data_IF_917527290482
#
_entry.id   IF_917527290482
#
_cell.length_a   1.000
_cell.length_b   1.000
_cell.length_c   1.000
_cell.angle_alpha   90.00
_cell.angle_beta   90.00
_cell.angle_gamma   90.00
#
_symmetry.space_group_name_H-M   'P 1'
#
loop_
_entity.id
_entity.type
_entity.pdbx_description
1 polymer ?
#
# COMPACT_ATOMS: atom_id res chain seq x y z
N UNK A 1 -22.81 4.53 6.37
CA UNK A 1 -21.96 2.97 5.91
C UNK A 1 -20.52 3.14 6.82
N UNK A 2 -19.87 2.58 7.73
CA UNK A 2 -18.84 2.36 8.33
C UNK A 2 -17.69 2.75 7.50
N UNK A 3 -16.93 3.60 7.04
CA UNK A 3 -15.67 4.15 6.07
C UNK A 3 -14.64 2.85 6.43
N UNK A 4 -14.15 2.57 7.75
CA UNK A 4 -13.35 1.85 8.18
C UNK A 4 -13.95 0.15 7.97
N UNK A 5 -15.19 -0.30 8.56
CA UNK A 5 -15.52 -1.34 7.16
C UNK A 5 -15.18 -1.65 5.73
N UNK A 6 -15.58 -1.09 5.17
CA UNK A 6 -15.24 -0.61 3.93
C UNK A 6 -14.34 -0.86 3.24
N UNK A 7 -12.95 0.03 3.87
CA UNK A 7 -12.09 0.07 3.36
C UNK A 7 -10.97 -1.11 3.86
N UNK A 8 -11.36 -1.63 5.14
CA UNK A 8 -11.31 -3.26 5.41
C UNK A 8 -11.98 -4.51 4.28
N UNK A 9 -12.56 -3.96 4.19
CA UNK A 9 -13.39 -4.99 2.53
C UNK A 9 -12.97 -4.92 1.87
N UNK A 10 -12.28 -3.31 1.41
CA UNK A 10 -11.89 -3.72 0.02
C UNK A 10 -10.23 -3.99 -0.21
N UNK A 11 -9.67 -3.78 0.73
CA UNK A 11 -8.55 -4.32 1.32
C UNK A 11 -8.57 -5.63 0.89
N UNK A 12 -9.45 -6.31 1.71
CA UNK A 12 -9.36 -7.92 1.53
C UNK A 12 -9.54 -8.28 0.23
N UNK A 13 -10.62 -7.36 -0.77
CA UNK A 13 -11.15 -8.07 -1.91
C UNK A 13 -9.61 -7.26 -2.87
N UNK A 14 -9.10 -6.47 -2.43
CA UNK A 14 -8.19 -6.52 -3.98
C UNK A 14 -6.70 -7.60 -3.23
N UNK A 15 -6.52 -7.62 -2.03
CA UNK A 15 -5.83 -8.73 -1.60
C UNK A 15 -5.62 -9.70 -2.14
N UNK A 16 -7.08 -10.90 -1.77
CA UNK A 16 -7.42 -11.71 -2.83
C UNK A 16 -7.47 -11.64 -4.14
N UNK A 17 -7.81 -10.77 -5.17
CA UNK A 17 -7.33 -10.73 -6.28
C UNK A 17 -6.18 -10.67 -6.97
N UNK A 18 -5.04 -10.02 -6.02
CA UNK A 18 -3.78 -10.40 -6.23
C UNK A 18 -3.36 -11.34 -6.39
N UNK A 19 -3.51 -12.32 -5.10
CA UNK A 19 -3.47 -13.61 -5.18
C UNK A 19 -4.20 -14.36 -6.48
N UNK A 20 -5.15 -14.18 -6.56
CA UNK A 20 -5.90 -14.63 -7.81
C UNK A 20 -4.82 -14.20 -9.23
N UNK A 21 -4.75 -12.83 -9.62
CA UNK A 21 -3.73 -12.75 -10.53
C UNK A 21 -2.02 -13.14 -10.39
N UNK A 22 -1.55 -14.06 -9.37
CA UNK A 22 -0.36 -14.52 -9.42
C UNK A 22 -0.73 -15.96 -9.56
N UNK A 23 -1.92 -16.67 -9.37
CA UNK A 23 -2.16 -17.91 -9.83
C UNK A 23 -2.36 -17.80 -11.38
N UNK A 24 -3.03 -16.70 -12.29
CA UNK A 24 -3.63 -16.61 -13.33
C UNK A 24 -2.22 -16.28 -14.40
N UNK A 25 -1.46 -15.67 -13.78
CA UNK A 25 0.02 -15.80 -13.85
C UNK A 25 0.56 -16.98 -14.56
N UNK A 26 0.96 -17.30 -13.29
CA UNK A 26 1.53 -18.77 -13.42
C UNK A 26 0.66 -19.98 -13.96
N UNK A 27 -0.68 -19.77 -14.65
CA UNK A 27 -1.13 -20.55 -15.22
C UNK A 27 -0.82 -20.09 -16.89
N UNK A 28 -0.67 -19.37 -16.89
CA UNK A 28 -0.53 -17.94 -18.25
C UNK A 28 -1.70 -17.94 -18.98
N UNK A 29 -2.96 -17.67 -17.90
CA UNK A 29 -4.35 -17.07 -18.44
C UNK A 29 -3.97 -15.71 -18.88
N UNK A 30 -3.76 -15.33 -20.50
CA UNK A 30 -3.21 -13.95 -20.40
C UNK A 30 -4.24 -13.30 -20.38
N UNK A 31 -5.77 -13.36 -20.84
CA UNK A 31 -7.32 -12.93 -20.28
C UNK A 31 -7.30 -12.68 -19.35
N UNK A 32 -7.11 -13.18 -18.52
CA UNK A 32 -7.49 -13.17 -16.64
C UNK A 32 -6.19 -12.35 -16.34
N UNK A 33 -4.84 -12.53 -16.64
CA UNK A 33 -4.30 -11.87 -16.35
C UNK A 33 -4.06 -10.14 -16.41
N UNK A 34 -5.07 -9.67 -17.61
CA UNK A 34 -5.39 -8.38 -18.45
C UNK A 34 -6.28 -7.73 -17.20
N UNK A 35 -7.46 -8.37 -17.07
CA UNK A 35 -8.63 -7.92 -15.75
C UNK A 35 -8.70 -8.30 -15.08
N UNK A 36 -7.77 -9.01 -14.51
CA UNK A 36 -7.04 -8.99 -12.59
C UNK A 36 -6.45 -7.30 -12.33
N UNK A 37 -5.30 -7.34 -13.78
CA UNK A 37 -4.70 -6.40 -13.51
C UNK A 37 -5.63 -5.12 -13.11
N UNK A 38 -6.21 -4.90 -14.23
CA UNK A 38 -7.09 -3.59 -13.63
C UNK A 38 -7.88 -3.12 -13.07
N UNK A 39 -8.67 -4.76 -12.75
CA UNK A 39 -9.13 -4.72 -11.27
C UNK A 39 -8.66 -4.37 -9.87
N UNK A 40 -7.42 -4.66 -10.07
CA UNK A 40 -6.34 -4.95 -8.78
C UNK A 40 -6.47 -2.93 -8.65
N UNK A 41 -5.87 -2.22 -9.75
CA UNK A 41 -5.23 -0.72 -10.04
C UNK A 41 -6.49 -0.31 -9.39
N UNK A 42 -7.45 -0.72 -10.19
CA UNK A 42 -8.59 0.64 -9.87
C UNK A 42 -9.39 0.29 -8.37
N UNK A 43 -9.82 -1.15 -7.45
CA UNK A 43 -9.73 -1.42 -6.20
C UNK A 43 -8.90 -0.47 -5.23
N UNK A 44 -7.17 -0.61 -5.79
CA UNK A 44 -6.79 -0.21 -4.68
C UNK A 44 -6.25 1.21 -4.74
N UNK A 45 -6.76 2.13 -6.04
CA UNK A 45 -7.28 3.25 -6.13
C UNK A 45 -8.27 4.04 -5.27
N UNK A 46 -9.04 2.86 -5.43
CA UNK A 46 -10.37 3.51 -4.59
C UNK A 46 -10.23 3.38 -3.37
N UNK A 47 -9.57 2.64 -2.53
CA UNK A 47 -9.50 2.39 -0.99
C UNK A 47 -8.31 3.47 -0.71
N UNK A 48 -7.92 4.76 -1.55
CA UNK A 48 -6.96 6.04 -1.17
C UNK A 48 -8.41 6.86 -1.09
N UNK A 49 -9.95 6.79 -1.60
CA UNK A 49 -10.95 7.70 -0.77
C UNK A 49 -11.16 7.08 0.44
N UNK A 50 -11.30 5.95 0.56
CA UNK A 50 -11.45 5.66 1.81
C UNK A 50 -11.02 5.67 3.17
N UNK A 51 -9.61 6.05 2.71
CA UNK A 51 -8.80 5.80 4.00
C UNK A 51 -8.36 7.18 4.72
N UNK A 52 -8.34 7.19 6.62
CA UNK A 52 -8.01 8.77 6.71
C UNK A 52 -6.88 9.14 6.73
N UNK A 53 -7.26 10.36 5.98
CA UNK A 53 -5.73 12.07 5.55
C UNK A 53 -4.80 12.13 7.45
N UNK A 54 -4.16 10.58 7.52
CA UNK A 54 -3.06 11.30 8.52
C UNK A 54 -1.59 10.97 7.50
N UNK A 55 -0.97 11.96 7.96
CA UNK A 55 0.90 11.62 7.25
C UNK A 55 0.70 10.73 7.39
N UNK A 56 1.02 9.41 7.92
CA UNK A 56 2.06 7.72 8.52
C UNK A 56 0.54 7.01 7.49
N UNK A 57 -0.11 7.37 7.32
CA UNK A 57 -1.30 6.27 6.45
C UNK A 57 -1.75 6.57 5.34
N UNK A 58 -1.50 8.25 4.49
CA UNK A 58 -1.17 8.45 3.12
C UNK A 58 0.30 7.72 2.71
N UNK A 59 1.24 7.76 3.07
CA UNK A 59 2.79 7.44 2.62
C UNK A 59 2.78 5.41 2.72
N UNK A 60 1.91 4.95 4.10
CA UNK A 60 1.56 3.23 3.98
C UNK A 60 0.89 3.43 2.79
N UNK A 61 -0.33 4.11 2.20
CA UNK A 61 -1.06 3.55 0.99
C UNK A 61 -0.45 3.97 -0.24
N UNK A 62 0.54 5.17 0.12
CA UNK A 62 1.33 4.71 -1.93
C UNK A 62 2.69 3.82 -1.39
N UNK A 63 3.29 3.13 -0.41
CA UNK A 63 3.98 2.67 -0.68
C UNK A 63 2.84 0.87 -0.57
N UNK A 64 1.72 0.72 -0.86
CA UNK A 64 1.15 -0.33 -0.88
C UNK A 64 0.69 -0.35 -2.76
N UNK A 65 0.29 0.87 -3.21
CA UNK A 65 -0.05 1.54 -4.69
C UNK A 65 1.08 1.25 -5.34
N UNK A 66 2.38 1.58 -5.23
CA UNK A 66 3.54 1.25 -5.49
C UNK A 66 4.17 -0.28 -5.33
N UNK A 67 3.10 -0.91 -4.33
CA UNK A 67 3.75 -2.55 -4.95
C UNK A 67 2.96 -3.09 -5.50
N UNK A 68 1.98 -2.67 -5.39
CA UNK A 68 0.87 -3.42 -6.62
C UNK A 68 1.05 -3.15 -8.04
N UNK A 69 1.41 -1.55 -8.19
CA UNK A 69 2.20 -1.47 -9.73
C UNK A 69 3.24 -2.07 -10.19
N UNK A 70 4.21 -2.15 -9.08
CA UNK A 70 5.11 -3.08 -9.55
C UNK A 70 4.71 -4.57 -9.78
N UNK A 71 3.75 -5.36 -9.34
CA UNK A 71 3.60 -6.36 -9.59
C UNK A 71 2.85 -6.71 -10.64
N UNK A 72 1.63 -6.14 -11.01
CA UNK A 72 0.89 -5.68 -12.42
C UNK A 72 1.89 -5.44 -13.55
N UNK A 73 3.07 -4.56 -13.49
CA UNK A 73 3.99 -4.35 -14.45
C UNK A 73 5.26 -5.61 -14.65
N UNK A 74 5.25 -6.61 -13.64
CA UNK A 74 6.02 -7.15 -13.62
C UNK A 74 5.31 -8.61 -14.50
N UNK A 75 3.80 -8.92 -13.84
CA UNK A 75 3.02 -9.58 -14.71
C UNK A 75 2.71 -9.53 -16.46
N UNK A 76 2.31 -8.00 -16.27
CA UNK A 76 2.45 -7.95 -18.16
C UNK A 76 3.70 -8.28 -18.83
N UNK A 77 4.68 -7.56 -18.76
CA UNK A 77 6.08 -7.68 -19.10
C UNK A 77 6.77 -8.17 -18.56
N UNK A 78 6.63 -9.60 -18.87
CA UNK A 78 7.70 -10.86 -18.45
C UNK A 78 8.79 -10.80 -18.92
N UNK A 79 9.93 -10.70 -17.98
CA UNK A 79 11.29 -9.73 -18.01
C UNK A 79 12.02 -10.09 -19.73
N UNK A 80 11.63 -11.31 -20.04
CA UNK A 80 12.30 -11.63 -21.38
C UNK A 80 11.70 -10.86 -22.74
N UNK A 81 10.71 -10.40 -22.86
CA UNK A 81 10.11 -9.74 -23.68
C UNK A 81 10.62 -7.64 -23.87
N UNK A 82 10.85 -7.38 -22.72
CA UNK A 82 11.11 -5.60 -22.78
C UNK A 82 11.84 -5.00 -21.58
N UNK A 83 13.25 -5.05 -22.75
CA UNK A 83 14.49 -4.32 -22.07
C UNK A 83 14.24 -3.20 -20.72
N UNK A 84 13.00 -2.66 -21.09
CA UNK A 84 12.81 -1.42 -20.49
C UNK A 84 12.25 -1.57 -19.16
N UNK A 85 11.45 -2.95 -19.10
CA UNK A 85 10.66 -3.58 -17.67
C UNK A 85 11.27 -3.23 -16.76
N UNK A 86 12.85 -3.65 -16.70
CA UNK A 86 13.72 -3.92 -15.27
C UNK A 86 13.49 -2.39 -14.58
N UNK A 87 14.29 -1.58 -15.51
CA UNK A 87 14.29 0.08 -14.77
C UNK A 87 13.00 0.49 -14.35
N UNK A 88 11.76 0.31 -14.82
CA UNK A 88 10.75 0.92 -14.53
C UNK A 88 10.25 0.06 -13.13
N UNK A 89 10.44 -1.05 -12.54
CA UNK A 89 10.14 -2.34 -11.94
C UNK A 89 10.85 -1.46 -10.81
N UNK A 90 12.07 -1.25 -10.82
CA UNK A 90 13.22 -0.83 -10.07
C UNK A 90 12.62 0.52 -9.08
N UNK A 91 11.88 0.96 -10.35
CA UNK A 91 11.73 2.64 -10.11
C UNK A 91 10.65 2.92 -9.02
N UNK A 92 9.31 1.89 -9.51
CA UNK A 92 8.69 1.07 -8.26
C UNK A 92 8.83 0.53 -7.02
N UNK A 93 9.79 -0.47 -6.85
CA UNK A 93 10.02 -0.69 -5.85
C UNK A 93 10.84 0.10 -4.78
N UNK A 94 11.80 0.68 -5.60
CA UNK A 94 12.58 1.99 -4.60
C UNK A 94 11.69 3.04 -4.06
N UNK A 95 10.68 3.82 -4.83
CA UNK A 95 9.47 4.41 -4.61
C UNK A 95 8.92 3.60 -3.35
N UNK A 96 8.07 2.53 -3.53
CA UNK A 96 7.58 1.71 -2.50
C UNK A 96 8.25 1.69 -0.83
N UNK A 97 9.64 1.25 -1.16
CA UNK A 97 10.35 1.10 0.23
C UNK A 97 10.36 2.46 0.69
N UNK A 98 11.28 3.77 0.49
CA UNK A 98 11.39 4.90 0.56
C UNK A 98 10.17 5.30 1.54
N UNK A 99 8.51 5.06 1.27
CA UNK A 99 7.40 5.27 1.56
C UNK A 99 7.29 4.56 2.76
N UNK A 100 7.70 3.23 2.57
CA UNK A 100 7.47 2.15 3.68
C UNK A 100 8.52 3.13 4.53
N UNK A 101 9.83 2.72 4.41
CA UNK A 101 10.73 3.84 5.72
C UNK A 101 10.03 4.60 6.24
N UNK A 102 9.65 5.88 5.44
CA UNK A 102 9.14 7.36 5.86
C UNK A 102 7.54 6.80 6.64
N UNK A 103 7.22 6.27 6.54
CA UNK A 103 5.75 5.58 7.46
C UNK A 103 6.25 4.76 8.60
N UNK A 104 7.51 4.06 8.42
CA UNK A 104 8.08 3.49 9.78
C UNK A 104 8.82 5.03 11.02
N UNK A 105 9.57 5.37 9.79
CA UNK A 105 10.09 6.67 10.67
C UNK A 105 9.43 7.45 11.27
N UNK A 106 7.95 7.96 11.15
CA UNK A 106 6.97 8.46 11.27
C UNK A 106 6.18 8.17 12.32
N UNK A 107 6.39 7.04 12.80
CA UNK A 107 5.52 6.08 13.27
C UNK A 107 6.47 6.08 14.96
N UNK A 108 7.77 5.78 14.93
CA UNK A 108 8.66 6.19 15.70
C UNK A 108 8.58 7.44 16.62
N UNK A 109 8.45 8.27 15.62
CA UNK A 109 8.72 9.59 15.90
C UNK A 109 7.54 10.16 16.69
N UNK A 110 6.57 9.55 16.60
CA UNK A 110 5.02 9.47 17.14
C UNK A 110 4.96 8.82 18.19
N UNK A 111 5.82 8.70 18.95
CA UNK A 111 6.04 7.84 19.99
C UNK A 111 6.71 7.94 20.57
N UNK A 112 7.82 9.46 20.16
CA UNK A 112 8.54 10.15 21.34
C UNK A 112 7.77 10.10 22.59
N UNK A 113 8.38 10.22 23.28
CA UNK A 113 7.84 10.74 25.66
C UNK A 113 7.21 11.89 25.02
N UNK A 114 5.80 12.15 25.24
CA UNK A 114 4.84 13.42 25.70
C UNK A 114 5.66 13.77 27.00
N UNK A 115 6.10 15.03 26.66
CA UNK A 115 6.77 15.73 27.85
C UNK A 115 5.72 16.76 28.66
N UNK A 116 4.56 16.38 28.63
CA UNK A 116 3.28 16.86 29.33
C UNK A 116 2.61 16.09 30.37
N UNK A 117 3.26 15.50 30.92
CA UNK A 117 2.44 14.81 31.89
C UNK A 117 3.22 14.92 33.49
N UNK A 118 3.94 16.09 33.56
CA UNK A 118 4.45 16.68 35.11
C UNK A 118 3.96 17.30 35.28
N UNK A 119 3.24 18.32 34.86
CA UNK A 119 2.11 19.42 35.04
C UNK A 119 1.46 19.02 35.75
N UNK A 120 0.33 17.92 35.69
CA UNK A 120 -0.79 17.61 36.49
C UNK A 120 -0.17 17.10 37.98
N UNK A 121 0.82 16.05 38.34
CA UNK A 121 0.73 16.09 39.77
C UNK A 121 1.33 16.80 40.95
N UNK A 122 1.39 18.12 40.28
CA UNK A 122 1.76 19.04 41.39
C UNK A 122 0.28 19.99 41.83
N UNK A 123 -0.53 19.67 41.22
CA UNK A 123 -2.23 20.28 41.76
C UNK A 123 -2.56 19.42 42.57
N UNK A 124 -2.48 18.25 42.96
CA UNK A 124 -2.96 17.32 43.67
C UNK A 124 -2.89 16.81 45.03
N UNK A 125 -1.18 17.77 45.56
CA UNK A 125 -1.37 18.18 46.91
C UNK A 125 -1.86 18.91 47.81
N UNK A 126 -2.87 19.31 47.79
CA UNK A 126 -3.49 19.94 48.70
C UNK A 126 -4.77 19.62 49.12
#
# INVERSE_FOLDING_TARGET
>A
MNKARVLSALVSVYTALWFTLDGAWFFKWHGATVVLSILLVALAFSSLFFMKRTRHTIVLSAAEFSWILFNVFWIRFDLGEVKWCEPIALCFLISGLLCLAGAIGMRTLSKGPQPFDSVVFRRLKL
#
